data_IF_395573072656
#
_entry.id   IF_395573072656
#
_cell.length_a   1.000
_cell.length_b   1.000
_cell.length_c   1.000
_cell.angle_alpha   90.00
_cell.angle_beta   90.00
_cell.angle_gamma   90.00
#
_symmetry.space_group_name_H-M   'P 1'
#
loop_
_entity.id
_entity.type
_entity.pdbx_description
1 polymer ?
#
# COMPACT_ATOMS: atom_id res chain seq x y z
N UNK A 1 40.24 10.62 9.81
CA UNK A 1 39.13 10.45 8.96
C UNK A 1 38.53 9.53 9.45
N UNK A 2 38.53 8.34 9.63
CA UNK A 2 37.24 7.02 10.44
C UNK A 2 36.23 7.71 11.69
N UNK A 3 37.00 8.38 12.55
CA UNK A 3 36.44 8.87 13.62
C UNK A 3 35.61 9.67 13.68
N UNK A 4 36.37 10.73 12.34
CA UNK A 4 35.37 12.20 12.23
C UNK A 4 34.09 11.52 11.68
N UNK A 5 33.52 10.26 10.56
CA UNK A 5 32.53 10.01 10.06
C UNK A 5 32.01 9.16 11.35
N UNK A 6 32.56 8.67 12.20
CA UNK A 6 31.72 7.50 13.50
C UNK A 6 31.00 8.62 13.84
N UNK A 7 32.21 9.66 14.30
CA UNK A 7 31.46 10.77 15.61
C UNK A 7 30.27 11.43 14.71
N UNK A 8 30.05 11.70 13.71
CA UNK A 8 29.10 12.34 12.42
C UNK A 8 27.88 10.84 12.56
N UNK A 9 28.31 10.26 11.79
CA UNK A 9 26.70 9.02 12.27
C UNK A 9 26.67 8.84 13.52
N UNK A 10 27.00 8.79 14.72
CA UNK A 10 26.59 9.09 15.55
C UNK A 10 25.65 9.82 16.56
N UNK A 11 26.46 10.94 16.01
CA UNK A 11 25.32 12.68 16.23
C UNK A 11 24.23 12.40 15.26
N UNK A 12 24.14 11.90 13.99
CA UNK A 12 22.94 11.84 13.37
C UNK A 12 21.96 10.66 13.80
N UNK A 13 22.53 9.57 14.07
CA UNK A 13 21.52 8.64 14.90
C UNK A 13 21.13 9.26 16.05
N UNK A 14 21.75 9.68 17.15
CA UNK A 14 21.23 10.66 18.39
C UNK A 14 19.70 11.69 17.80
N UNK A 15 20.31 12.67 16.64
CA UNK A 15 19.20 13.50 16.23
C UNK A 15 18.07 12.68 15.84
N UNK A 16 18.27 11.59 15.43
CA UNK A 16 17.40 10.62 14.68
C UNK A 16 16.34 9.91 15.97
N UNK A 17 16.73 9.57 16.67
CA UNK A 17 16.48 9.33 18.36
C UNK A 17 15.74 10.36 18.80
N UNK A 18 15.94 11.51 19.18
CA UNK A 18 15.63 12.37 19.16
C UNK A 18 14.49 12.72 19.08
N UNK A 19 14.48 12.94 17.45
CA UNK A 19 13.42 13.31 16.60
C UNK A 19 12.47 12.22 17.00
N UNK A 20 12.61 11.16 16.97
CA UNK A 20 11.61 9.97 16.91
C UNK A 20 11.29 9.78 18.58
N UNK A 21 11.85 9.84 19.60
CA UNK A 21 11.51 9.93 20.72
C UNK A 21 9.96 10.74 21.20
N UNK A 22 9.49 11.33 21.18
CA UNK A 22 7.75 11.69 20.93
C UNK A 22 7.10 11.18 20.33
N UNK A 23 7.28 10.61 19.29
CA UNK A 23 6.13 9.35 19.51
C UNK A 23 6.41 7.73 19.71
N UNK A 24 7.67 7.41 19.92
CA UNK A 24 7.89 6.67 21.32
C UNK A 24 7.09 6.46 22.35
N UNK A 25 7.38 7.39 22.93
CA UNK A 25 6.84 8.11 24.30
C UNK A 25 5.50 8.05 24.11
N UNK A 26 4.69 8.87 23.37
CA UNK A 26 3.46 8.87 22.72
C UNK A 26 3.09 7.88 22.64
N UNK A 27 3.16 6.94 21.73
CA UNK A 27 2.79 5.36 21.66
C UNK A 27 2.65 4.51 22.78
N UNK A 28 4.01 4.13 23.31
CA UNK A 28 3.62 3.91 24.55
C UNK A 28 2.97 4.20 25.83
N UNK A 29 2.73 5.52 26.42
CA UNK A 29 1.93 5.74 26.84
C UNK A 29 0.22 5.91 26.69
N UNK A 30 -0.11 6.07 25.46
CA UNK A 30 -1.27 5.56 25.03
C UNK A 30 -1.43 4.36 24.80
N UNK A 31 -0.76 3.04 24.37
CA UNK A 31 -1.66 1.86 24.42
C UNK A 31 -1.02 1.40 25.78
N UNK A 32 -2.30 0.56 25.97
CA UNK A 32 -3.17 0.06 27.24
C UNK A 32 -2.32 -1.32 27.04
N UNK A 33 -1.34 -0.95 27.47
CA UNK A 33 -0.15 -2.33 27.20
C UNK A 33 -0.40 -3.57 28.18
N UNK A 34 -1.74 -3.85 28.40
CA UNK A 34 -2.07 -4.96 29.33
C UNK A 34 -3.45 -5.27 28.61
N UNK A 35 -3.57 -5.36 27.44
CA UNK A 35 -5.26 -6.12 26.89
C UNK A 35 -4.79 -8.03 26.79
N UNK A 36 -4.82 -8.49 27.47
CA UNK A 36 -5.09 -9.87 27.50
C UNK A 36 -5.68 -10.37 26.63
N UNK A 37 -5.24 -10.43 25.46
CA UNK A 37 -5.96 -10.29 24.08
C UNK A 37 -6.31 -11.95 23.34
N UNK A 38 -7.54 -12.68 23.02
CA UNK A 38 -7.36 -14.14 22.87
C UNK A 38 -6.62 -13.81 21.69
N UNK A 39 -5.33 -14.76 21.73
CA UNK A 39 -4.53 -14.51 21.07
C UNK A 39 -5.18 -15.70 19.78
N UNK A 40 -5.84 -16.82 19.85
CA UNK A 40 -6.10 -17.28 18.87
C UNK A 40 -7.41 -16.42 17.88
N UNK A 41 -8.51 -15.71 18.60
CA UNK A 41 -9.28 -14.90 17.76
C UNK A 41 -8.69 -13.48 16.89
N UNK A 42 -7.73 -13.23 17.74
CA UNK A 42 -6.83 -12.07 17.20
C UNK A 42 -6.24 -12.29 15.66
N UNK A 43 -5.21 -13.64 15.74
CA UNK A 43 -4.48 -14.54 14.19
C UNK A 43 -5.69 -14.21 14.07
N UNK A 44 -7.30 -14.98 14.04
CA UNK A 44 -8.00 -15.28 12.82
C UNK A 44 -8.23 -13.57 12.15
N UNK A 45 -8.69 -13.09 13.00
CA UNK A 45 -9.21 -11.73 12.83
C UNK A 45 -8.00 -10.81 12.03
N UNK A 46 -6.89 -11.17 12.01
CA UNK A 46 -5.73 -10.86 11.61
C UNK A 46 -5.50 -11.30 10.00
N UNK A 47 -5.55 -12.36 10.24
CA UNK A 47 -5.11 -13.68 8.43
C UNK A 47 -6.82 -12.97 7.93
N UNK A 48 -7.74 -12.52 7.84
CA UNK A 48 -8.83 -12.78 7.47
C UNK A 48 -8.89 -10.76 6.54
N UNK A 49 -7.55 -10.03 7.34
CA UNK A 49 -7.13 -8.89 6.80
C UNK A 49 -6.05 -8.74 5.98
N UNK A 50 -5.03 -9.39 6.66
CA UNK A 50 -3.64 -9.41 5.96
C UNK A 50 -3.47 -10.73 5.25
N UNK A 51 -3.33 -10.97 3.94
CA UNK A 51 -2.80 -12.07 3.35
C UNK A 51 -1.35 -12.34 4.74
N UNK A 52 -1.45 -13.96 4.20
CA UNK A 52 -0.32 -14.29 4.72
C UNK A 52 1.05 -14.22 4.73
N UNK A 53 1.23 -14.18 3.31
CA UNK A 53 2.46 -13.58 2.62
C UNK A 53 3.30 -12.44 3.06
N UNK A 54 2.50 -11.10 4.00
CA UNK A 54 3.12 -10.47 4.61
C UNK A 54 3.41 -10.73 6.18
N UNK A 55 2.90 -11.60 6.65
CA UNK A 55 3.43 -12.64 7.39
C UNK A 55 4.73 -13.35 7.58
N UNK A 56 5.03 -14.10 6.82
CA UNK A 56 6.25 -14.67 6.28
C UNK A 56 7.34 -14.05 5.29
N UNK A 57 8.40 -13.72 5.86
CA UNK A 57 9.19 -12.78 5.15
C UNK A 57 10.04 -13.58 4.28
N UNK A 58 9.95 -14.45 4.13
CA UNK A 58 10.11 -15.99 2.99
C UNK A 58 9.31 -16.25 2.04
N UNK A 59 7.47 -15.77 2.42
CA UNK A 59 6.70 -15.99 1.39
C UNK A 59 7.21 -14.66 0.76
N UNK A 60 7.39 -13.60 0.87
CA UNK A 60 7.30 -12.70 0.61
C UNK A 60 8.56 -12.26 -0.28
N UNK A 61 9.32 -12.72 0.46
CA UNK A 61 11.02 -12.98 -0.92
C UNK A 61 10.24 -13.56 -2.06
N UNK A 62 9.50 -14.66 -1.70
CA UNK A 62 9.41 -15.67 -3.20
C UNK A 62 8.36 -14.35 -3.79
N UNK A 63 7.44 -13.83 -3.49
CA UNK A 63 6.49 -13.07 -4.58
C UNK A 63 7.24 -12.16 -5.69
N UNK A 64 8.99 -11.91 -4.72
CA UNK A 64 9.60 -11.34 -6.03
C UNK A 64 10.00 -12.05 -7.38
N UNK A 65 9.97 -12.97 -7.45
CA UNK A 65 10.47 -14.05 -8.64
C UNK A 65 9.49 -13.58 -9.50
N UNK A 66 9.54 -12.55 -10.18
CA UNK A 66 8.49 -11.47 -10.97
C UNK A 66 9.87 -10.82 -12.50
N UNK A 67 9.60 -11.16 -13.41
CA UNK A 67 10.37 -10.95 -14.75
C UNK A 67 11.33 -9.62 -14.32
N UNK A 68 10.50 -8.31 -14.06
CA UNK A 68 10.15 -7.27 -13.68
C UNK A 68 11.59 -6.60 -12.61
N UNK A 69 11.66 -7.94 -11.69
CA UNK A 69 12.63 -7.75 -10.24
C UNK A 69 13.69 -8.22 -10.98
N UNK A 70 13.48 -9.25 -11.58
CA UNK A 70 15.22 -9.65 -12.38
C UNK A 70 15.34 -8.84 -13.40
N UNK A 71 14.99 -8.00 -14.40
CA UNK A 71 15.42 -7.14 -15.08
C UNK A 71 15.50 -5.68 -14.25
N UNK A 72 15.20 -5.54 -13.37
CA UNK A 72 15.67 -3.98 -12.23
C UNK A 72 16.79 -4.17 -12.06
N UNK A 73 16.89 -5.93 -11.18
CA UNK A 73 18.25 -6.31 -10.58
C UNK A 73 19.35 -6.30 -11.38
N UNK A 74 19.17 -6.85 -12.62
CA UNK A 74 20.23 -7.13 -13.48
C UNK A 74 20.68 -5.71 -13.51
N UNK A 75 19.73 -4.73 -14.14
CA UNK A 75 20.23 -3.12 -14.46
C UNK A 75 21.02 -2.81 -13.20
N UNK A 76 20.79 -3.09 -12.14
CA UNK A 76 21.42 -2.50 -11.15
C UNK A 76 22.52 -3.20 -10.83
N UNK A 77 22.84 -4.41 -11.10
CA UNK A 77 24.43 -5.22 -10.93
C UNK A 77 25.30 -4.39 -12.03
N UNK A 78 24.72 -4.34 -13.41
CA UNK A 78 25.46 -3.63 -14.77
C UNK A 78 25.22 -2.31 -14.27
N UNK A 79 24.77 -1.37 -13.88
CA UNK A 79 24.87 0.24 -13.11
C UNK A 79 26.08 0.05 -12.61
N UNK A 80 26.50 -0.86 -11.49
CA UNK A 80 27.65 -1.02 -10.16
C UNK A 80 28.89 -1.13 -10.98
N UNK A 81 28.96 -1.79 -12.34
CA UNK A 81 29.99 -2.16 -13.12
C UNK A 81 30.24 -1.06 -13.68
N UNK A 82 29.47 -0.40 -14.80
CA UNK A 82 29.90 0.69 -15.31
C UNK A 82 30.14 1.95 -14.54
N UNK A 83 29.58 2.18 -13.23
CA UNK A 83 29.03 3.51 -12.49
C UNK A 83 31.30 4.66 -12.70
N UNK A 84 30.84 5.30 -13.35
CA UNK A 84 32.17 6.15 -13.50
C UNK A 84 31.98 7.20 -12.45
N UNK A 85 31.05 7.60 -11.71
CA UNK A 85 30.79 8.64 -10.70
C UNK A 85 32.56 8.51 -9.80
N UNK A 86 32.37 9.66 -9.48
CA UNK A 86 33.87 10.10 -9.38
C UNK A 86 34.76 9.31 -8.69
N UNK A 87 33.81 8.15 -7.51
CA UNK A 87 34.23 7.25 -6.17
C UNK A 87 33.03 6.02 -6.49
N UNK A 88 32.67 6.01 -7.64
CA UNK A 88 31.39 4.85 -7.11
C UNK A 88 30.35 5.48 -5.84
N UNK A 89 30.11 6.83 -5.49
CA UNK A 89 29.50 6.78 -4.35
C UNK A 89 28.05 6.72 -4.61
N UNK A 90 27.70 6.70 -5.45
CA UNK A 90 25.82 6.31 -6.23
C UNK A 90 25.53 5.39 -5.79
N UNK A 91 26.68 4.52 -6.74
CA UNK A 91 26.36 2.47 -6.62
C UNK A 91 26.66 2.50 -5.05
N UNK A 92 27.43 2.95 -4.38
CA UNK A 92 27.71 2.60 -3.24
C UNK A 92 26.56 2.98 -1.75
N UNK A 93 26.11 4.07 -2.18
CA UNK A 93 24.88 4.44 -1.33
C UNK A 93 23.42 3.72 -1.71
N UNK A 94 23.36 3.23 -3.31
CA UNK A 94 22.35 2.58 -3.87
C UNK A 94 22.38 1.03 -2.88
N UNK A 95 23.32 0.68 -3.24
CA UNK A 95 23.52 -0.52 -2.56
C UNK A 95 23.61 -0.65 -1.23
N UNK A 96 24.02 -0.29 -0.46
CA UNK A 96 23.82 0.00 1.43
C UNK A 96 22.24 -0.16 1.60
N UNK A 97 21.79 1.19 0.99
CA UNK A 97 20.49 1.38 1.30
C UNK A 97 19.51 0.31 0.77
N UNK A 98 19.64 -0.53 -0.10
CA UNK A 98 18.97 -1.87 -0.58
C UNK A 98 19.27 -2.97 0.48
N UNK A 99 20.82 -3.26 0.95
CA UNK A 99 20.69 -3.93 2.24
C UNK A 99 20.36 -4.06 3.53
N UNK A 100 20.44 -2.51 4.20
CA UNK A 100 19.53 -1.89 5.02
C UNK A 100 18.05 -2.10 4.93
N UNK A 101 17.72 -1.79 3.91
CA UNK A 101 15.86 -2.12 4.08
C UNK A 101 15.93 -3.50 4.26
N UNK A 102 16.82 -4.39 3.65
CA UNK A 102 16.46 -5.64 3.25
C UNK A 102 16.34 -6.33 5.05
N UNK A 103 18.03 -6.09 5.26
CA UNK A 103 18.15 -6.61 6.49
C UNK A 103 17.14 -6.29 7.78
N UNK A 104 16.66 -4.95 7.71
CA UNK A 104 16.07 -4.47 8.86
C UNK A 104 14.31 -5.14 8.60
N UNK A 105 14.17 -4.91 7.28
CA UNK A 105 12.67 -5.13 6.94
C UNK A 105 12.39 -6.93 7.68
N UNK A 106 13.41 -7.82 7.06
CA UNK A 106 13.29 -9.05 7.53
C UNK A 106 13.72 -9.48 8.94
N UNK A 107 14.37 -9.22 9.57
CA UNK A 107 14.87 -8.96 11.29
C UNK A 107 13.69 -8.67 12.07
N UNK A 108 12.66 -7.46 11.62
CA UNK A 108 11.94 -7.21 12.57
C UNK A 108 10.72 -8.25 12.65
N UNK A 109 10.69 -8.92 11.91
CA UNK A 109 9.74 -10.06 11.93
C UNK A 109 10.50 -11.47 13.14
N UNK A 110 11.91 -11.57 13.47
CA UNK A 110 12.39 -12.19 13.96
C UNK A 110 12.36 -11.87 15.93
N UNK A 111 12.31 -10.39 15.65
CA UNK A 111 12.43 -9.81 17.03
C UNK A 111 10.89 -9.36 17.57
N UNK A 112 9.99 -9.15 16.58
CA UNK A 112 8.61 -9.35 17.15
C UNK A 112 8.38 -10.77 17.80
N UNK A 113 8.89 -11.78 17.24
CA UNK A 113 8.19 -13.37 17.44
C UNK A 113 9.17 -13.42 18.94
N UNK A 114 10.28 -12.84 19.36
CA UNK A 114 10.82 -12.86 20.41
C UNK A 114 10.34 -12.29 21.35
N UNK A 115 10.04 -11.07 21.10
CA UNK A 115 9.26 -9.99 22.17
C UNK A 115 7.80 -10.47 22.54
N UNK A 116 7.46 -11.31 21.69
CA UNK A 116 5.60 -11.58 21.97
C UNK A 116 5.98 -13.15 22.83
N UNK A 117 6.84 -13.73 22.37
CA UNK A 117 7.41 -14.98 23.14
C UNK A 117 7.67 -14.47 24.64
N UNK A 118 8.78 -13.52 24.76
CA UNK A 118 9.08 -13.65 26.09
C UNK A 118 7.87 -12.44 27.51
N UNK A 119 7.15 -11.51 26.32
CA UNK A 119 6.41 -10.41 27.31
C UNK A 119 4.88 -11.34 27.05
N UNK A 120 4.88 -12.01 26.51
CA UNK A 120 3.27 -12.98 26.55
C UNK A 120 2.19 -12.44 25.14
N UNK A 121 2.99 -11.03 25.11
CA UNK A 121 2.27 -9.81 24.05
C UNK A 121 1.62 -10.76 22.71
N UNK A 122 0.99 -9.91 21.66
CA UNK A 122 0.64 -10.00 20.83
C UNK A 122 1.10 -9.51 19.65
N UNK A 123 2.24 -8.67 19.41
CA UNK A 123 2.83 -7.55 18.65
C UNK A 123 2.25 -7.88 17.39
N UNK A 124 1.86 -7.23 16.20
CA UNK A 124 1.74 -7.30 14.99
C UNK A 124 2.34 -6.35 13.82
N UNK A 125 3.44 -6.09 14.20
CA UNK A 125 4.35 -4.76 13.22
C UNK A 125 5.02 -5.12 12.47
N UNK A 126 5.49 -6.44 12.12
CA UNK A 126 6.34 -7.40 11.27
C UNK A 126 5.78 -6.70 10.19
N UNK A 127 4.96 -7.06 9.68
CA UNK A 127 3.90 -6.90 8.42
C UNK A 127 4.28 -5.48 7.79
N UNK A 128 4.36 -4.55 8.65
CA UNK A 128 4.75 -3.63 8.00
C UNK A 128 5.84 -3.25 7.47
N UNK A 129 6.88 -3.64 7.87
CA UNK A 129 8.31 -3.89 7.46
C UNK A 129 8.30 -5.02 6.44
N UNK A 130 7.93 -5.56 6.16
CA UNK A 130 7.35 -6.57 5.18
C UNK A 130 7.41 -5.78 3.99
N UNK A 131 5.85 -5.39 4.20
CA UNK A 131 5.72 -4.34 3.45
C UNK A 131 5.94 -3.02 2.26
N UNK A 132 7.28 -2.73 3.44
CA UNK A 132 8.12 -1.81 3.11
C UNK A 132 9.91 -2.33 2.18
N UNK A 133 9.70 -3.33 1.90
CA UNK A 133 10.08 -4.02 1.35
C UNK A 133 10.44 -3.51 -0.20
N UNK A 134 9.06 -3.23 -0.58
CA UNK A 134 9.07 -2.89 -2.36
C UNK A 134 9.11 -1.14 -2.50
N UNK A 135 10.05 -0.80 -1.49
CA UNK A 135 10.74 0.63 -1.79
C UNK A 135 12.58 -0.07 -2.56
N UNK A 136 12.30 -1.81 -1.95
CA UNK A 136 13.56 -1.55 -2.87
C UNK A 136 13.89 -1.90 -4.37
N UNK A 137 12.19 -2.43 -4.97
CA UNK A 137 12.31 -2.33 -6.79
C UNK A 137 12.14 -0.89 -6.96
N UNK A 138 11.63 0.13 -6.36
CA UNK A 138 12.03 1.59 -6.24
C UNK A 138 13.12 1.82 -6.59
N UNK A 139 14.43 1.81 -5.47
CA UNK A 139 15.92 1.71 -5.58
C UNK A 139 16.63 1.19 -7.21
N UNK A 140 16.22 0.32 -7.65
CA UNK A 140 16.51 -0.71 -8.34
C UNK A 140 15.96 0.11 -9.25
N UNK A 141 14.46 0.70 -9.71
CA UNK A 141 14.29 1.44 -10.55
C UNK A 141 15.29 3.00 -10.99
N UNK A 142 15.25 3.61 -9.89
CA UNK A 142 16.13 4.52 -9.88
C UNK A 142 17.78 4.25 -10.61
N UNK A 143 18.19 3.01 -10.04
CA UNK A 143 19.46 2.27 -10.15
C UNK A 143 19.71 2.31 -12.16
N UNK A 144 18.72 2.07 -12.55
CA UNK A 144 18.19 1.84 -14.15
C UNK A 144 18.57 3.59 -14.42
N UNK A 145 17.83 4.18 -14.17
CA UNK A 145 17.71 5.19 -14.60
C UNK A 145 19.40 5.97 -14.53
N UNK A 146 20.30 6.13 -13.74
CA UNK A 146 21.46 6.12 -13.46
C UNK A 146 22.47 5.60 -14.47
N UNK A 147 21.86 4.15 -15.00
CA UNK A 147 22.56 3.26 -15.99
C UNK A 147 22.14 3.64 -17.44
N UNK A 148 21.34 4.27 -17.37
CA UNK A 148 21.16 5.08 -18.67
C UNK A 148 21.69 6.55 -18.95
N UNK A 149 22.41 7.11 -17.96
CA UNK A 149 22.85 8.43 -17.85
C UNK A 149 24.24 7.62 -18.33
N UNK A 150 24.55 6.68 -17.29
CA UNK A 150 26.14 6.38 -17.67
C UNK A 150 26.46 5.83 -19.35
N UNK A 151 25.23 5.56 -19.75
CA UNK A 151 24.91 4.78 -21.53
C UNK A 151 25.61 5.88 -21.96
N UNK A 152 24.63 7.08 -21.90
CA UNK A 152 24.45 8.38 -22.70
C UNK A 152 25.75 9.05 -22.31
N UNK A 153 26.65 9.36 -21.21
CA UNK A 153 27.75 9.79 -21.37
C UNK A 153 29.09 9.05 -21.92
N UNK A 154 28.90 7.87 -21.92
CA UNK A 154 29.84 6.56 -22.08
C UNK A 154 29.78 6.51 -23.55
N UNK A 155 28.95 5.99 -24.54
CA UNK A 155 28.75 6.07 -25.86
C UNK A 155 28.45 7.75 -26.32
N UNK A 156 29.00 8.93 -25.79
CA UNK A 156 28.94 9.90 -26.14
C UNK A 156 27.64 9.81 -27.43
N UNK A 157 26.02 9.43 -26.98
CA UNK A 157 25.18 9.41 -27.51
C UNK A 157 24.94 11.08 -28.27
N UNK A 158 24.91 11.29 -29.61
CA UNK A 158 24.63 12.65 -30.10
C UNK A 158 23.00 12.75 -30.06
N UNK A 159 22.86 13.96 -29.76
CA UNK A 159 21.33 14.85 -29.74
C UNK A 159 20.32 13.48 -30.09
N UNK A 160 20.48 13.72 -31.45
CA UNK A 160 19.53 12.81 -32.10
C UNK A 160 19.23 11.77 -31.38
N UNK A 161 20.34 10.59 -30.93
CA UNK A 161 19.41 9.26 -30.92
C UNK A 161 18.78 9.45 -29.26
N UNK A 162 19.43 11.08 -28.37
CA UNK A 162 18.71 10.81 -27.30
C UNK A 162 17.08 11.35 -27.54
N UNK A 163 16.75 12.13 -28.60
CA UNK A 163 15.90 12.34 -29.05
C UNK A 163 14.57 11.57 -29.00
N UNK A 164 15.14 10.38 -30.43
CA UNK A 164 14.75 9.03 -30.47
C UNK A 164 14.33 8.08 -29.25
N UNK A 165 15.53 8.05 -28.23
CA UNK A 165 15.42 7.49 -27.16
C UNK A 165 14.01 7.89 -26.63
N UNK A 166 13.61 9.88 -26.05
CA UNK A 166 12.43 10.09 -25.91
C UNK A 166 11.48 9.37 -26.54
N UNK A 167 11.49 9.65 -27.83
CA UNK A 167 10.31 9.96 -28.86
C UNK A 167 9.87 8.23 -28.83
N UNK A 168 10.99 7.23 -28.83
CA UNK A 168 10.04 5.96 -28.31
C UNK A 168 9.57 5.50 -27.21
N UNK A 169 10.15 6.02 -26.06
CA UNK A 169 9.65 6.00 -24.80
C UNK A 169 8.32 6.62 -24.50
N UNK A 170 7.92 8.03 -25.30
CA UNK A 170 6.91 8.02 -25.53
C UNK A 170 5.81 7.77 -26.06
N UNK A 171 6.47 7.17 -27.21
CA UNK A 171 5.80 5.98 -28.19
C UNK A 171 4.94 5.32 -27.38
N UNK A 172 5.76 4.28 -26.70
CA UNK A 172 5.68 3.21 -25.64
C UNK A 172 4.29 3.64 -24.96
N UNK A 173 4.74 4.32 -24.07
CA UNK A 173 4.26 4.99 -23.11
C UNK A 173 2.72 5.31 -23.71
N UNK A 174 2.48 5.57 -24.48
CA UNK A 174 0.87 6.03 -25.83
C UNK A 174 0.05 5.02 -25.95
N UNK A 175 0.94 4.15 -26.22
CA UNK A 175 0.74 2.55 -26.75
C UNK A 175 0.45 1.41 -25.82
N UNK A 176 1.09 1.56 -25.04
CA UNK A 176 1.19 0.69 -23.72
C UNK A 176 -0.16 -0.16 -23.34
N UNK A 177 -1.39 0.38 -24.32
CA UNK A 177 -2.21 -0.34 -23.26
C UNK A 177 -2.89 -1.29 -24.49
N UNK A 178 -2.13 -1.07 -25.97
CA UNK A 178 -2.99 -1.86 -26.75
C UNK A 178 -2.46 -3.33 -27.05
N UNK A 179 -3.22 -4.62 -27.14
CA UNK A 179 -3.25 -5.59 -27.09
C UNK A 179 -1.69 -6.23 -27.30
N UNK A 180 -0.99 -5.85 -28.45
CA UNK A 180 0.79 -6.52 -28.79
C UNK A 180 1.49 -6.08 -27.94
N UNK A 181 1.56 -4.33 -27.33
CA UNK A 181 2.45 -3.85 -26.48
C UNK A 181 2.30 -3.83 -24.85
N UNK A 182 0.63 -4.08 -24.88
CA UNK A 182 0.46 -4.13 -23.38
C UNK A 182 0.76 -5.26 -22.54
N UNK A 183 1.11 -6.67 -23.47
CA UNK A 183 1.64 -8.02 -22.73
C UNK A 183 3.07 -7.89 -22.77
N UNK A 184 3.69 -6.99 -23.18
CA UNK A 184 5.19 -6.92 -23.18
C UNK A 184 5.88 -6.31 -21.43
N UNK A 185 6.87 -7.60 -21.06
CA UNK A 185 7.42 -7.17 -19.79
C UNK A 185 7.34 -5.97 -19.73
N UNK A 186 7.35 -5.29 -18.95
CA UNK A 186 8.01 -3.99 -18.10
C UNK A 186 7.39 -2.65 -18.92
N UNK A 187 6.70 -3.01 -20.11
CA UNK A 187 6.14 -1.70 -20.68
C UNK A 187 4.80 -1.89 -20.39
N UNK A 188 4.20 -3.19 -20.10
CA UNK A 188 2.22 -3.39 -19.79
C UNK A 188 1.96 -2.72 -18.24
N UNK A 189 1.44 -3.38 -17.28
CA UNK A 189 1.02 -3.24 -16.07
C UNK A 189 1.87 -2.32 -15.33
N UNK A 190 3.15 -2.43 -15.62
CA UNK A 190 4.25 -2.27 -14.49
C UNK A 190 5.53 -0.78 -14.88
N UNK A 191 4.94 -0.25 -16.15
CA UNK A 191 5.97 0.99 -16.27
C UNK A 191 4.50 1.67 -17.03
N UNK A 192 4.16 1.50 -18.06
CA UNK A 192 3.46 2.26 -19.22
C UNK A 192 1.98 2.37 -18.55
N UNK A 193 1.04 1.42 -18.47
CA UNK A 193 -0.25 2.09 -18.29
C UNK A 193 -0.63 2.83 -16.66
N UNK A 194 0.21 2.86 -16.25
CA UNK A 194 0.12 3.39 -14.99
C UNK A 194 0.54 5.07 -15.17
N UNK A 195 1.64 5.25 -15.91
CA UNK A 195 2.27 6.89 -15.64
C UNK A 195 1.44 7.73 -16.72
N UNK A 196 0.45 7.50 -18.14
CA UNK A 196 0.33 8.59 -18.88
C UNK A 196 -1.07 8.47 -18.12
N UNK A 197 -2.11 9.97 -18.46
CA UNK A 197 -3.02 10.26 -17.83
C UNK A 197 -4.32 9.64 -19.39
N UNK A 198 -5.05 9.01 -18.91
CA UNK A 198 -6.47 8.23 -19.73
C UNK A 198 -6.56 9.55 -21.30
N UNK A 199 -6.48 10.42 -20.85
CA UNK A 199 -6.86 11.42 -22.07
C UNK A 199 -5.58 11.07 -23.18
N UNK A 200 -4.39 10.91 -22.76
CA UNK A 200 -3.42 10.92 -23.83
C UNK A 200 -2.81 9.58 -24.41
N UNK A 201 -4.15 8.41 -23.65
CA UNK A 201 -3.89 7.31 -24.05
C UNK A 201 -4.49 7.27 -25.67
N UNK A 202 -3.61 5.92 -26.51
CA UNK A 202 -4.92 5.51 -27.68
C UNK A 202 -5.10 4.53 -27.53
N UNK A 203 -6.63 3.68 -28.39
CA UNK A 203 -7.28 2.46 -28.40
C UNK A 203 -7.79 2.30 -26.51
N UNK A 204 -7.29 3.28 -25.34
CA UNK A 204 -8.27 2.40 -24.53
C UNK A 204 -9.74 2.43 -25.08
N UNK A 205 -10.25 0.89 -24.88
CA UNK A 205 -11.42 0.81 -24.18
C UNK A 205 -12.15 1.91 -23.55
N UNK A 206 -12.74 2.70 -24.06
CA UNK A 206 -13.66 4.20 -23.52
C UNK A 206 -14.09 3.07 -22.30
N UNK A 207 -13.71 2.60 -21.01
CA UNK A 207 -14.12 2.73 -19.98
C UNK A 207 -14.87 4.02 -18.78
N UNK A 208 -15.70 4.88 -19.80
CA UNK A 208 -16.02 6.13 -19.95
C UNK A 208 -17.17 6.16 -19.05
N UNK A 209 -17.20 5.09 -17.75
CA UNK A 209 -18.10 5.35 -16.39
C UNK A 209 -17.63 5.42 -15.55
N UNK A 210 -15.95 5.48 -15.04
CA UNK A 210 -15.86 5.01 -14.22
C UNK A 210 -14.94 6.40 -13.30
N UNK A 211 -15.59 7.47 -13.59
CA UNK A 211 -15.39 8.98 -12.66
C UNK A 211 -16.52 8.54 -12.08
N UNK A 212 -16.49 8.20 -11.27
CA UNK A 212 -17.61 6.77 -11.11
C UNK A 212 -18.67 6.96 -10.00
N UNK A 213 -19.59 6.44 -10.96
CA UNK A 213 -20.85 6.01 -9.93
C UNK A 213 -21.21 5.90 -7.92
N UNK A 214 -19.60 5.65 -8.13
CA UNK A 214 -19.26 5.65 -6.53
C UNK A 214 -18.93 7.03 -5.70
N UNK A 215 -17.95 7.94 -7.16
CA UNK A 215 -17.99 9.26 -6.19
C UNK A 215 -18.86 10.56 -6.09
N UNK A 216 -20.20 10.27 -7.48
CA UNK A 216 -21.09 10.89 -7.49
C UNK A 216 -21.91 10.79 -5.98
N UNK A 217 -22.35 9.39 -5.59
CA UNK A 217 -22.70 8.72 -4.33
C UNK A 217 -21.79 9.82 -2.97
N UNK A 218 -20.74 9.53 -3.14
CA UNK A 218 -19.47 9.92 -2.05
C UNK A 218 -19.54 11.81 -2.17
N UNK A 219 -20.00 12.02 -3.18
CA UNK A 219 -20.56 13.80 -3.12
C UNK A 219 -21.47 13.89 -2.42
N UNK A 220 -22.72 13.38 -2.90
CA UNK A 220 -24.19 13.37 -2.92
C UNK A 220 -24.02 13.35 -1.17
N UNK A 221 -23.53 12.33 -0.22
CA UNK A 221 -23.55 11.85 0.78
C UNK A 221 -22.42 13.25 1.11
N UNK A 222 -21.32 13.71 1.13
CA UNK A 222 -20.88 14.53 1.85
C UNK A 222 -21.50 16.07 2.29
N UNK A 223 -22.52 16.44 1.30
CA UNK A 223 -23.42 17.34 1.13
C UNK A 223 -25.02 16.80 1.86
N UNK A 224 -25.01 15.84 2.32
CA UNK A 224 -26.75 16.11 2.54
C UNK A 224 -27.01 14.86 3.48
N UNK A 225 -25.76 14.45 4.36
CA UNK A 225 -25.54 13.50 5.36
C UNK A 225 -25.17 13.92 6.65
N UNK A 226 -25.19 14.12 8.05
CA UNK A 226 -24.49 14.27 8.39
C UNK A 226 -22.90 13.61 9.33
N UNK A 227 -22.12 14.11 10.03
CA UNK A 227 -20.97 13.70 9.88
C UNK A 227 -20.77 12.48 11.25
N UNK A 228 -21.70 12.57 12.41
CA UNK A 228 -22.58 11.64 12.81
C UNK A 228 -23.00 10.19 12.57
N UNK A 229 -23.18 10.58 11.45
CA UNK A 229 -24.21 9.17 10.11
C UNK A 229 -23.21 8.04 10.22
N UNK A 230 -23.76 7.29 10.41
CA UNK A 230 -22.84 5.94 10.03
C UNK A 230 -23.27 4.79 8.78
N UNK A 231 -22.57 4.28 7.58
CA UNK A 231 -22.66 3.65 6.90
C UNK A 231 -22.31 2.90 6.94
N UNK A 232 -23.20 1.59 6.04
CA UNK A 232 -22.44 0.58 5.38
C UNK A 232 -22.36 0.37 4.24
N UNK A 233 -21.26 0.16 3.66
CA UNK A 233 -20.85 0.17 2.34
C UNK A 233 -19.39 0.27 1.99
N UNK A 234 -19.20 0.72 0.60
CA UNK A 234 -17.39 1.04 0.31
C UNK A 234 -16.78 1.90 1.20
N UNK A 235 -15.43 1.06 1.39
CA UNK A 235 -14.39 1.48 2.67
C UNK A 235 -14.29 2.97 1.76
N UNK A 236 -14.73 3.78 0.22
CA UNK A 236 -13.93 5.04 0.33
C UNK A 236 -14.47 5.78 0.21
N UNK A 237 -16.21 5.69 1.08
CA UNK A 237 -16.89 6.57 1.84
C UNK A 237 -16.65 7.22 2.61
N UNK A 238 -15.65 6.54 3.96
CA UNK A 238 -14.93 7.17 4.84
C UNK A 238 -13.69 8.20 4.02
N UNK A 239 -12.71 7.65 3.08
CA UNK A 239 -12.18 8.70 2.82
C UNK A 239 -12.40 9.81 1.62
N UNK A 240 -13.85 9.79 1.10
CA UNK A 240 -14.34 10.81 0.30
C UNK A 240 -14.82 11.61 0.77
N UNK A 241 -16.20 10.98 1.74
CA UNK A 241 -17.25 11.46 2.36
C UNK A 241 -16.66 12.15 3.27
N UNK A 242 -15.62 11.90 4.47
CA UNK A 242 -15.08 11.92 5.74
C UNK A 242 -17.02 11.35 6.89
N UNK A 243 -16.90 10.25 6.59
CA UNK A 243 -18.06 9.55 7.24
C UNK A 243 -17.79 8.32 7.83
N UNK A 244 -18.52 7.96 9.13
CA UNK A 244 -17.97 6.73 9.51
C UNK A 244 -18.60 5.31 8.51
N UNK A 245 -17.40 4.59 8.48
CA UNK A 245 -18.00 3.44 7.72
C UNK A 245 -18.11 2.02 8.72
N UNK A 246 -18.85 1.19 8.69
CA UNK A 246 -19.35 -0.05 9.72
C UNK A 246 -18.50 -0.97 8.60
N UNK A 247 -18.15 -1.73 9.18
CA UNK A 247 -17.32 -3.08 8.85
C UNK A 247 -16.31 -2.86 7.72
N UNK A 248 -15.74 -1.55 7.54
CA UNK A 248 -14.92 -1.13 6.90
C UNK A 248 -13.34 -1.71 7.06
N UNK A 249 -13.18 -3.34 6.20
CA UNK A 249 -12.09 -3.43 6.40
C UNK A 249 -10.84 -3.03 6.18
N UNK A 250 -11.11 -2.26 5.77
CA UNK A 250 -9.78 -1.16 5.26
C UNK A 250 -8.99 -0.14 6.34
N UNK A 251 -10.59 0.09 7.22
CA UNK A 251 -10.62 1.09 8.60
C UNK A 251 -10.05 -0.07 9.92
N UNK A 252 -10.49 -0.91 9.61
CA UNK A 252 -10.46 -1.98 10.75
C UNK A 252 -8.50 -2.73 10.56
N UNK A 253 -7.85 -2.22 9.71
CA UNK A 253 -6.77 -2.26 9.75
C UNK A 253 -5.58 -1.57 10.29
N UNK A 254 -6.34 -0.37 10.61
CA UNK A 254 -5.92 0.45 11.96
C UNK A 254 -5.64 0.28 13.29
N UNK A 255 -6.53 -0.59 13.38
CA UNK A 255 -7.11 -1.05 14.82
C UNK A 255 -5.96 -2.29 15.33
N UNK A 256 -5.41 -3.24 14.49
CA UNK A 256 -4.26 -4.22 14.64
C UNK A 256 -3.50 -3.30 15.54
N UNK A 257 -2.59 -2.55 15.51
CA UNK A 257 -1.97 -2.14 16.51
C UNK A 257 -2.83 -0.51 17.37
N UNK A 258 -3.70 0.03 17.28
CA UNK A 258 -4.05 1.13 17.96
C UNK A 258 -5.21 0.49 18.87
N UNK A 259 -5.73 -0.59 18.76
CA UNK A 259 -6.94 -0.83 19.89
C UNK A 259 -7.51 -2.12 18.94
N UNK A 260 -6.42 -3.34 19.74
CA UNK A 260 -6.76 -4.79 19.06
C UNK A 260 -8.01 -5.55 19.64
N UNK A 261 -8.46 -4.92 20.60
CA UNK A 261 -9.86 -5.20 20.97
C UNK A 261 -11.23 -4.75 20.26
N UNK A 262 -11.45 -3.78 19.72
CA UNK A 262 -11.78 -2.81 18.51
C UNK A 262 -11.84 -3.96 16.99
N UNK A 263 -10.71 -4.35 17.16
CA UNK A 263 -10.36 -5.10 15.43
C UNK A 263 -11.33 -6.87 15.96
N UNK A 264 -10.65 -7.24 17.09
CA UNK A 264 -11.45 -8.32 17.21
C UNK A 264 -12.97 -8.53 17.05
N UNK A 265 -13.49 -7.12 17.87
CA UNK A 265 -14.57 -6.81 17.81
C UNK A 265 -15.62 -6.46 16.31
N UNK A 266 -14.56 -6.27 15.63
CA UNK A 266 -15.14 -5.93 14.00
C UNK A 266 -15.03 -6.71 13.56
N UNK A 267 -13.63 -8.01 13.87
CA UNK A 267 -13.93 -9.31 13.15
C UNK A 267 -15.29 -10.13 13.35
N UNK A 268 -15.82 -9.96 14.85
CA UNK A 268 -16.75 -10.80 15.57
C UNK A 268 -18.09 -10.33 14.58
N UNK A 269 -18.26 -9.00 14.51
CA UNK A 269 -19.21 -8.51 13.61
C UNK A 269 -19.51 -8.77 12.56
N UNK A 270 -17.99 -8.57 11.45
CA UNK A 270 -18.17 -8.92 10.37
C UNK A 270 -18.37 -10.57 10.04
N UNK A 271 -17.93 -11.57 10.99
CA UNK A 271 -18.37 -13.55 10.68
C UNK A 271 -20.04 -13.15 11.36
N UNK A 272 -19.69 -12.64 12.08
CA UNK A 272 -21.79 -12.98 12.12
C UNK A 272 -22.37 -12.09 10.96
N UNK A 273 -22.30 -10.97 10.34
CA UNK A 273 -23.10 -10.11 9.45
C UNK A 273 -22.70 -11.29 7.91
N UNK A 274 -21.61 -11.67 7.80
CA UNK A 274 -21.12 -12.41 6.45
C UNK A 274 -21.78 -13.92 6.75
N UNK A 275 -22.78 -14.44 7.72
CA UNK A 275 -23.11 -15.79 8.09
C UNK A 275 -24.69 -15.71 7.73
N UNK A 276 -25.49 -13.98 7.85
CA UNK A 276 -26.38 -13.63 7.71
C UNK A 276 -26.75 -13.72 6.08
N UNK A 277 -28.04 -13.47 6.06
CA UNK A 277 -28.83 -13.34 4.64
C UNK A 277 -30.23 -12.28 4.68
N UNK A 278 -30.05 -11.50 3.39
CA UNK A 278 -31.24 -10.77 3.22
C UNK A 278 -31.38 -9.36 4.18
N UNK A 279 -32.98 -10.01 4.87
CA UNK A 279 -33.62 -9.24 6.11
C UNK A 279 -32.61 -8.93 6.83
N UNK A 280 -32.24 -10.40 7.79
CA UNK A 280 -31.17 -10.60 8.69
C UNK A 280 -30.18 -9.67 8.56
N UNK A 281 -29.42 -9.51 7.71
CA UNK A 281 -28.59 -8.23 7.65
C UNK A 281 -29.34 -7.31 7.48
N UNK A 282 -29.82 -6.91 6.82
CA UNK A 282 -30.96 -5.67 7.42
C UNK A 282 -31.06 -5.53 9.10
N UNK A 283 -31.54 -6.47 9.67
CA UNK A 283 -32.06 -6.11 11.37
C UNK A 283 -30.42 -6.36 12.06
N UNK A 284 -29.60 -7.14 11.56
CA UNK A 284 -28.17 -6.63 12.10
C UNK A 284 -27.72 -5.41 12.53
N UNK A 285 -27.91 -4.50 11.05
CA UNK A 285 -27.42 -3.47 10.71
C UNK A 285 -28.24 -2.18 11.68
N UNK A 286 -29.73 -2.21 11.49
CA UNK A 286 -30.37 -1.60 12.44
C UNK A 286 -30.00 -1.72 14.24
N UNK A 287 -29.57 -3.19 14.89
CA UNK A 287 -29.38 -3.05 15.95
C UNK A 287 -28.04 -2.53 15.88
N UNK A 288 -26.70 -2.40 14.97
CA UNK A 288 -25.74 -1.60 15.32
C UNK A 288 -25.80 -0.02 14.81
N UNK A 289 -27.18 0.52 14.55
CA UNK A 289 -27.16 1.85 14.37
C UNK A 289 -26.71 2.47 13.16
N UNK A 290 -26.93 1.44 11.90
CA UNK A 290 -26.53 1.96 10.39
C UNK A 290 -27.45 3.05 10.22
N UNK A 291 -27.01 4.28 9.53
CA UNK A 291 -28.59 5.08 8.97
C UNK A 291 -28.49 5.04 7.72
N UNK A 292 -27.29 4.40 6.98
CA UNK A 292 -27.13 4.24 5.18
C UNK A 292 -26.85 3.13 5.08
N UNK A 293 -27.43 2.19 3.68
CA UNK A 293 -26.65 1.25 2.91
C UNK A 293 -26.40 1.84 1.91
N UNK A 294 -25.03 1.53 1.11
CA UNK A 294 -24.93 1.61 -0.15
C UNK A 294 -24.26 0.22 -0.97
N UNK A 295 -24.96 0.19 -1.57
CA UNK A 295 -24.75 -0.89 -2.25
C UNK A 295 -25.14 -1.25 -3.58
N UNK A 296 -24.79 -1.98 -4.31
CA UNK A 296 -25.02 -2.50 -5.97
C UNK A 296 -26.37 -2.76 -6.16
N UNK A 297 -26.86 -4.03 -5.06
CA UNK A 297 -27.70 -4.84 -4.71
C UNK A 297 -29.29 -3.95 -4.90
N UNK A 298 -30.37 -4.35 -4.79
CA UNK A 298 -31.33 -3.36 -4.75
C UNK A 298 -31.98 -4.55 -3.42
N UNK A 299 -32.31 -3.53 -2.82
CA UNK A 299 -33.15 -3.40 -1.08
C UNK A 299 -34.50 -2.52 -1.56
N UNK A 300 -35.49 -3.07 -0.80
CA UNK A 300 -37.03 -2.56 -0.52
C UNK A 300 -36.38 -1.74 0.78
N UNK A 301 -36.26 -1.10 0.32
CA UNK A 301 -35.58 0.62 1.24
C UNK A 301 -35.92 1.94 0.81
N UNK A 302 -36.36 3.09 1.57
CA UNK A 302 -36.34 4.56 1.19
C UNK A 302 -34.75 4.31 0.04
N UNK A 303 -34.96 4.65 -0.99
CA UNK A 303 -34.04 4.61 -2.16
C UNK A 303 -33.69 6.41 -2.07
N UNK A 304 -32.14 6.97 -1.91
CA UNK A 304 -32.13 8.80 -1.68
C UNK A 304 -31.29 9.07 -3.10
N UNK A 305 -30.51 8.45 -3.43
CA UNK A 305 -30.00 8.75 -4.82
C UNK A 305 -29.71 6.98 -5.53
N UNK A 306 -29.56 7.08 -7.05
CA UNK A 306 -29.59 5.65 -7.88
C UNK A 306 -28.38 6.30 -9.17
N UNK A 307 -27.26 5.53 -9.12
CA UNK A 307 -26.40 5.76 -10.18
C UNK A 307 -26.44 4.55 -11.01
N UNK A 308 -26.03 4.23 -12.12
CA UNK A 308 -25.82 3.05 -13.19
C UNK A 308 -25.44 1.64 -12.40
N UNK A 309 -24.53 1.79 -11.12
CA UNK A 309 -24.15 0.78 -10.63
C UNK A 309 -24.57 0.83 -8.88
N UNK A 310 -24.24 1.92 -8.15
CA UNK A 310 -24.51 1.56 -6.97
C UNK A 310 -26.01 2.24 -6.73
N UNK A 311 -26.48 2.17 -5.45
CA UNK A 311 -27.37 2.62 -4.70
C UNK A 311 -27.00 3.09 -2.65
N UNK A 312 -27.58 4.69 -2.92
CA UNK A 312 -28.02 4.91 -1.43
C UNK A 312 -29.49 4.50 -1.09
N UNK A 313 -29.38 3.92 0.16
CA UNK A 313 -30.43 3.98 1.26
C UNK A 313 -30.83 4.08 2.40
N UNK A 314 -31.72 4.62 3.07
CA UNK A 314 -31.80 4.60 4.44
C UNK A 314 -32.43 4.01 4.82
N UNK A 315 -31.78 3.48 6.04
CA UNK A 315 -31.99 2.09 6.84
C UNK A 315 -33.34 2.53 7.80
#
# INVERSE_FOLDING_TARGET
MWKKIIGQSISIALFFTIGVFPFITNYFSHIDNIVKVDKQLFNDAFLTRIPEVFINPLQFIVQWNRKVFWFFLFSFFLFIFLDQSHKKKISKILFFTIIVIFIMSNSIYYIENFINQIAGTSLRMAFQFIRFQKIILILLEISFGFLLIEFIERFKLKKRYQMFGIFSFVFLLVFSHTRVIGKLPLIGDDLGKSILPEIFRINTQKTNHKKSDLITIIEYIKKNTSKDELFYGHFLVRAGADRSVYLDGKGAGMLIEGNPIKFMNWYNDYNQFTKLNGQKQLEFLKQKKVNYIISKEKYFLEKLIETKTYKLYKL
#
